data_IF_927080935650
#
_entry.id   IF_927080935650
#
_cell.length_a   1.000
_cell.length_b   1.000
_cell.length_c   1.000
_cell.angle_alpha   90.00
_cell.angle_beta   90.00
_cell.angle_gamma   90.00
#
_symmetry.space_group_name_H-M   'P 1'
#
loop_
_entity.id
_entity.type
_entity.pdbx_description
1 polymer ?
#
# COMPACT_ATOMS: atom_id res chain seq x y z
N UNK A 1 -6.32 0.58 6.16
CA UNK A 1 -6.77 1.59 6.34
C UNK A 1 -6.76 3.25 5.63
N UNK A 2 -7.55 3.55 5.80
CA UNK A 2 -7.32 5.03 5.08
C UNK A 2 -6.66 5.87 5.77
N UNK A 3 -5.93 6.47 4.93
CA UNK A 3 -5.07 7.90 4.94
C UNK A 3 -6.16 8.60 5.03
N UNK A 4 -5.98 9.14 6.41
CA UNK A 4 -6.75 10.69 6.51
C UNK A 4 -6.49 11.78 5.48
N UNK A 5 -5.20 11.89 5.59
CA UNK A 5 -4.66 12.94 4.55
C UNK A 5 -4.85 12.78 2.74
N UNK A 6 -5.68 11.69 2.36
CA UNK A 6 -6.17 11.84 0.72
C UNK A 6 -7.48 12.10 1.33
N UNK A 7 -8.41 11.54 2.28
CA UNK A 7 -9.79 11.86 1.98
C UNK A 7 -10.10 12.76 3.82
N UNK A 8 -11.22 13.28 3.40
CA UNK A 8 -12.13 13.95 4.63
C UNK A 8 -11.85 12.83 6.00
N UNK A 9 -11.83 13.12 7.72
CA UNK A 9 -11.93 13.08 8.44
C UNK A 9 -12.98 12.11 8.48
N UNK A 10 -12.88 10.96 7.81
CA UNK A 10 -14.05 9.56 8.02
C UNK A 10 -14.59 9.31 9.64
N UNK A 11 -15.46 9.56 9.70
CA UNK A 11 -16.50 9.51 11.33
C UNK A 11 -16.23 8.35 12.14
N UNK A 12 -16.02 7.07 11.25
CA UNK A 12 -15.46 5.84 11.95
C UNK A 12 -13.95 5.74 12.19
N UNK A 13 -13.17 6.88 11.59
CA UNK A 13 -11.69 6.80 11.89
C UNK A 13 -11.54 7.79 13.02
N UNK A 14 -12.02 8.35 13.99
CA UNK A 14 -11.80 9.07 14.97
C UNK A 14 -10.69 8.83 16.16
N UNK A 15 -11.23 7.03 16.56
CA UNK A 15 -10.46 6.74 17.62
C UNK A 15 -9.56 5.72 17.09
N UNK A 16 -8.60 6.14 16.41
CA UNK A 16 -7.40 5.01 16.30
C UNK A 16 -7.03 3.21 17.19
N UNK A 17 -7.21 4.15 18.35
CA UNK A 17 -7.15 2.64 19.38
C UNK A 17 -7.98 1.85 19.54
N UNK A 18 -9.43 2.27 19.31
CA UNK A 18 -10.50 1.34 19.24
C UNK A 18 -10.52 0.71 17.56
N UNK A 19 -10.63 1.48 16.96
CA UNK A 19 -10.72 0.67 15.46
C UNK A 19 -9.52 -0.50 15.28
N UNK A 20 -8.32 -0.12 15.91
CA UNK A 20 -7.00 -1.33 16.08
C UNK A 20 -7.68 -2.50 16.99
N UNK A 21 -8.84 -1.93 17.79
CA UNK A 21 -8.73 -3.27 19.04
C UNK A 21 -9.83 -3.92 18.15
N UNK A 22 -10.91 -3.11 17.93
CA UNK A 22 -11.64 -3.79 16.94
C UNK A 22 -11.34 -4.28 15.78
N UNK A 23 -10.34 -4.18 14.66
CA UNK A 23 -10.12 -4.86 13.61
C UNK A 23 -9.41 -6.54 14.16
N UNK A 24 -8.38 -6.09 15.15
CA UNK A 24 -7.73 -7.81 15.88
C UNK A 24 -8.76 -8.15 16.46
N UNK A 25 -9.71 -7.73 17.59
CA UNK A 25 -10.78 -8.38 17.76
C UNK A 25 -11.77 -9.47 16.85
N UNK A 26 -11.59 -8.75 15.53
CA UNK A 26 -12.11 -9.69 14.23
C UNK A 26 -11.47 -10.54 13.12
N UNK A 27 -10.60 -10.88 14.26
CA UNK A 27 -9.07 -12.19 13.66
C UNK A 27 -8.75 -11.54 12.27
N UNK A 28 -8.06 -10.11 12.62
CA UNK A 28 -7.22 -9.55 11.06
C UNK A 28 -5.75 -9.98 11.50
N UNK A 29 -5.20 -10.62 10.72
CA UNK A 29 -4.12 -11.24 10.38
C UNK A 29 -3.17 -9.80 10.89
N UNK A 30 -2.91 -8.75 10.26
CA UNK A 30 -2.24 -7.92 10.08
C UNK A 30 -3.09 -6.38 10.11
N UNK A 31 -2.40 -5.06 10.09
CA UNK A 31 -2.80 -3.83 9.75
C UNK A 31 -1.95 -2.58 9.31
N UNK A 32 -2.56 -2.17 7.84
CA UNK A 32 -1.78 -1.35 7.84
C UNK A 32 -1.85 0.05 8.26
N UNK A 33 -0.84 0.65 9.17
CA UNK A 33 -0.58 1.87 9.58
C UNK A 33 -0.03 3.00 9.55
N UNK A 34 -0.52 4.62 9.65
CA UNK A 34 0.26 5.63 9.43
C UNK A 34 0.95 5.36 10.76
N UNK A 35 2.54 6.25 10.87
CA UNK A 35 2.74 6.78 11.58
C UNK A 35 2.50 6.01 13.30
N UNK A 36 1.58 7.50 13.55
CA UNK A 36 1.04 7.60 14.85
C UNK A 36 0.13 6.46 15.80
N UNK A 37 -0.38 5.58 14.03
CA UNK A 37 -1.65 4.64 14.45
C UNK A 37 -0.31 3.15 14.32
N UNK A 38 0.69 3.62 13.98
CA UNK A 38 1.53 2.43 14.14
C UNK A 38 2.25 2.09 15.31
N UNK A 39 2.18 3.02 16.35
CA UNK A 39 2.80 3.55 17.60
C UNK A 39 1.53 2.84 18.67
N UNK A 40 0.51 3.13 17.89
CA UNK A 40 -0.43 2.01 19.39
C UNK A 40 -0.69 0.92 18.77
N UNK A 41 -0.37 0.72 17.61
CA UNK A 41 -1.13 -0.69 17.37
C UNK A 41 0.14 -1.53 17.87
N UNK A 42 1.59 -1.57 18.08
CA UNK A 42 2.42 -2.07 18.33
C UNK A 42 1.92 -2.72 20.11
N UNK A 43 1.30 -2.12 20.95
CA UNK A 43 0.94 -2.01 22.13
C UNK A 43 -0.44 -3.17 22.33
N UNK A 44 -1.14 -3.31 21.05
CA UNK A 44 -2.80 -3.68 21.24
C UNK A 44 -2.71 -4.92 20.21
N UNK A 45 -1.51 -5.03 19.37
CA UNK A 45 -1.54 -6.38 18.53
C UNK A 45 -1.31 -7.56 18.70
N UNK A 46 -0.82 -7.75 19.89
CA UNK A 46 -0.45 -8.94 20.24
C UNK A 46 0.49 -9.79 19.16
N UNK A 47 -0.11 -10.66 18.54
CA UNK A 47 0.74 -11.68 17.93
C UNK A 47 0.04 -11.09 16.33
N UNK A 48 -0.57 -10.39 16.06
CA UNK A 48 -1.19 -9.86 14.50
C UNK A 48 -0.02 -8.76 14.39
N UNK A 49 0.00 -9.18 12.83
CA UNK A 49 1.14 -8.20 12.25
C UNK A 49 1.03 -6.83 11.78
N UNK A 50 1.84 -5.76 11.63
CA UNK A 50 1.51 -4.39 11.67
C UNK A 50 2.76 -4.14 10.50
N UNK A 51 2.05 -3.13 9.63
CA UNK A 51 2.74 -2.62 8.00
C UNK A 51 2.77 -1.44 8.19
N UNK A 52 3.60 -1.03 8.63
CA UNK A 52 3.80 0.48 8.29
C UNK A 52 3.88 1.34 6.92
N UNK A 53 2.13 2.02 6.83
CA UNK A 53 2.19 2.86 5.49
C UNK A 53 3.13 4.24 5.44
N UNK A 54 3.76 3.97 4.13
CA UNK A 54 4.42 5.67 3.66
C UNK A 54 4.07 6.31 2.28
N UNK A 55 4.28 8.01 2.24
CA UNK A 55 4.59 8.48 1.36
C UNK A 55 6.08 8.45 1.43
N UNK A 56 6.80 8.19 0.14
CA UNK A 56 8.43 8.65 0.02
C UNK A 56 8.47 9.18 -1.25
N UNK A 57 9.87 10.21 -0.47
CA UNK A 57 10.45 10.99 -1.36
C UNK A 57 11.98 10.37 -1.69
N UNK A 58 12.83 10.76 -2.55
CA UNK A 58 14.33 10.24 -2.35
C UNK A 58 15.07 10.67 -1.06
N UNK A 59 14.61 11.87 -0.48
CA UNK A 59 15.12 12.69 0.87
C UNK A 59 14.38 11.30 2.19
N UNK A 60 13.37 11.11 1.24
CA UNK A 60 12.70 10.70 3.14
C UNK A 60 12.55 8.97 2.97
N UNK A 61 13.23 8.40 2.02
CA UNK A 61 13.65 7.05 2.08
C UNK A 61 14.45 6.17 3.51
N UNK A 62 15.51 7.08 3.85
CA UNK A 62 15.54 6.74 4.99
C UNK A 62 15.34 6.77 6.14
N UNK A 63 14.95 7.75 5.81
CA UNK A 63 14.15 8.45 7.33
C UNK A 63 12.92 7.50 7.63
N UNK A 64 11.77 7.31 6.55
CA UNK A 64 10.77 6.02 6.86
C UNK A 64 11.54 4.71 7.07
N UNK A 65 12.50 4.20 6.27
CA UNK A 65 13.23 2.94 6.90
C UNK A 65 13.28 2.70 8.20
N UNK A 66 14.10 3.48 8.63
CA UNK A 66 14.59 4.18 10.05
C UNK A 66 13.57 3.63 11.32
N UNK A 67 12.23 4.73 10.98
CA UNK A 67 11.51 5.21 11.23
C UNK A 67 10.31 3.65 11.94
N UNK A 68 10.45 2.81 11.05
CA UNK A 68 10.00 0.93 10.32
C UNK A 68 10.68 0.26 11.45
N UNK A 69 12.06 0.10 11.71
CA UNK A 69 12.27 -0.17 12.67
C UNK A 69 12.56 -0.20 13.68
N UNK A 70 12.36 1.33 13.99
CA UNK A 70 12.41 1.50 15.89
C UNK A 70 11.00 0.95 16.02
N UNK A 71 9.99 1.27 15.44
CA UNK A 71 8.63 0.94 15.48
C UNK A 71 8.14 -0.51 15.75
N UNK A 72 9.41 -1.48 15.40
CA UNK A 72 9.10 -2.47 14.99
C UNK A 72 7.89 -3.30 14.52
N UNK A 73 7.74 -2.78 12.82
CA UNK A 73 6.59 -3.05 12.12
C UNK A 73 7.54 -4.48 11.69
N UNK A 74 6.45 -5.11 11.09
CA UNK A 74 6.60 -6.54 10.32
C UNK A 74 6.65 -6.25 8.71
N UNK A 75 6.72 -4.57 8.16
CA UNK A 75 7.07 -4.47 7.11
C UNK A 75 6.58 -3.10 6.43
N UNK A 76 6.68 -2.46 5.61
CA UNK A 76 6.50 -1.31 4.83
C UNK A 76 5.57 -1.39 3.74
N UNK A 77 4.85 -0.64 3.71
CA UNK A 77 3.65 -0.53 2.47
C UNK A 77 3.71 1.20 1.78
N UNK A 78 3.76 0.91 0.30
CA UNK A 78 3.76 2.34 -0.09
C UNK A 78 3.45 2.13 -1.19
N UNK A 79 2.56 3.35 -1.77
CA UNK A 79 1.42 3.08 -2.93
C UNK A 79 2.58 3.65 -4.43
N UNK A 80 2.38 2.88 -5.22
CA UNK A 80 2.50 3.48 -6.76
C UNK A 80 2.10 3.41 -7.68
N UNK A 81 1.70 4.92 -8.18
CA UNK A 81 0.97 5.20 -9.55
C UNK A 81 1.22 4.80 -10.86
N UNK A 82 1.55 3.86 -11.41
CA UNK A 82 1.83 3.93 -12.70
C UNK A 82 1.14 4.66 -13.42
N UNK A 83 1.44 5.23 -14.32
CA UNK A 83 1.28 6.40 -15.40
C UNK A 83 0.11 7.54 -14.99
N UNK A 84 0.25 7.59 -13.74
CA UNK A 84 -0.44 9.02 -13.21
C UNK A 84 0.52 10.19 -13.55
N UNK A 85 -0.64 10.99 -14.19
CA UNK A 85 0.20 12.47 -14.56
C UNK A 85 0.46 13.26 -13.18
N UNK A 86 1.24 14.03 -12.95
CA UNK A 86 1.46 15.06 -11.93
C UNK A 86 -0.34 15.81 -11.31
N UNK A 87 -0.57 16.07 -12.45
CA UNK A 87 -2.15 17.08 -12.45
C UNK A 87 -3.06 15.56 -11.90
N UNK A 88 -3.07 14.57 -11.96
CA UNK A 88 -4.12 13.35 -11.50
C UNK A 88 -3.05 12.85 -10.33
N UNK A 89 -2.39 13.24 -9.79
CA UNK A 89 -1.81 12.95 -8.30
C UNK A 89 -2.90 14.26 -7.45
N UNK A 90 -3.72 13.44 -6.22
CA UNK A 90 -4.55 14.33 -5.76
C UNK A 90 -3.76 15.54 -4.71
N UNK A 91 -2.36 15.05 -4.85
CA UNK A 91 -1.42 15.86 -3.91
C UNK A 91 -0.64 16.72 -5.19
N UNK A 92 -0.32 16.20 -5.90
CA UNK A 92 0.24 17.16 -7.47
C UNK A 92 2.21 16.85 -6.91
N UNK A 93 2.51 16.20 -6.27
CA UNK A 93 3.12 15.47 -5.68
C UNK A 93 4.75 14.76 -6.70
N UNK A 94 3.88 14.17 -7.27
CA UNK A 94 4.88 13.03 -8.09
C UNK A 94 4.30 12.99 -9.45
N UNK A 95 4.88 12.34 -10.43
CA UNK A 95 4.19 11.94 -11.66
C UNK A 95 4.62 10.10 -11.48
N UNK A 96 3.58 9.56 -11.92
CA UNK A 96 3.88 7.89 -12.29
C UNK A 96 5.46 7.69 -12.52
N UNK A 97 6.40 8.13 -13.21
CA UNK A 97 7.50 7.64 -13.57
C UNK A 97 7.91 7.48 -11.96
N UNK A 98 7.92 9.09 -11.81
CA UNK A 98 8.78 9.38 -10.06
C UNK A 98 8.12 8.16 -8.63
N UNK A 99 6.91 8.49 -9.03
CA UNK A 99 6.19 7.22 -8.04
C UNK A 99 6.83 5.97 -7.99
N UNK A 100 7.18 5.49 -9.42
CA UNK A 100 7.74 3.82 -9.18
C UNK A 100 9.45 4.25 -8.92
N UNK A 101 10.05 5.20 -9.55
CA UNK A 101 11.19 5.51 -9.00
C UNK A 101 11.32 5.74 -7.52
N UNK A 102 11.10 6.35 -6.99
CA UNK A 102 10.66 6.17 -5.39
C UNK A 102 10.48 4.92 -4.52
N UNK A 103 9.80 3.73 -5.27
CA UNK A 103 9.44 3.07 -4.73
C UNK A 103 10.63 2.22 -5.45
N UNK A 104 11.33 2.17 -5.92
CA UNK A 104 13.23 1.25 -6.01
C UNK A 104 13.77 1.50 -5.27
N UNK A 105 14.27 2.84 -4.98
CA UNK A 105 14.87 3.54 -3.95
C UNK A 105 14.39 2.83 -2.22
N UNK A 106 13.33 2.83 -2.23
CA UNK A 106 12.68 2.42 -1.14
C UNK A 106 12.86 0.69 -0.58
N UNK A 107 12.60 -0.16 -1.95
CA UNK A 107 13.26 -1.47 -2.29
C UNK A 107 14.42 -1.52 -1.94
N UNK A 108 15.57 -1.01 -2.10
CA UNK A 108 17.33 -1.24 -2.16
C UNK A 108 17.16 -0.84 -0.76
N UNK A 109 16.45 0.36 0.04
CA UNK A 109 16.80 0.85 1.66
C UNK A 109 15.66 -0.60 2.44
N UNK A 110 14.82 -0.82 2.18
CA UNK A 110 14.24 -1.99 2.70
C UNK A 110 15.36 -3.28 2.57
N UNK A 111 15.78 -3.54 1.61
CA UNK A 111 16.34 -5.11 1.37
C UNK A 111 17.78 -4.56 2.20
N UNK A 112 18.71 -3.70 2.34
CA UNK A 112 19.40 -3.33 3.08
C UNK A 112 19.41 -4.05 4.68
N UNK A 113 18.16 -3.76 5.40
CA UNK A 113 17.55 -3.88 6.63
C UNK A 113 16.99 -5.37 6.65
N UNK A 114 16.58 -5.74 5.76
CA UNK A 114 15.71 -7.29 5.70
C UNK A 114 14.61 -6.72 5.71
N UNK A 115 13.83 -5.64 5.48
CA UNK A 115 12.18 -5.52 5.52
C UNK A 115 11.74 -5.57 4.83
N UNK A 116 10.12 -6.62 4.93
CA UNK A 116 9.55 -6.85 3.23
C UNK A 116 9.07 -5.60 2.82
N UNK A 117 8.65 -5.36 1.24
CA UNK A 117 8.35 -4.05 1.40
C UNK A 117 6.97 -4.91 0.62
N UNK A 118 5.82 -4.00 0.49
CA UNK A 118 4.35 -4.33 -0.08
C UNK A 118 4.02 -3.17 -0.70
N UNK A 119 3.98 -3.29 -2.05
CA UNK A 119 4.02 -2.05 -3.04
C UNK A 119 2.03 -2.24 -3.30
N UNK A 120 1.36 -0.92 -3.06
CA UNK A 120 0.18 -1.03 -3.35
C UNK A 120 -0.36 0.06 -4.68
N UNK A 121 -0.33 -0.77 -5.90
CA UNK A 121 -0.38 -0.58 -6.99
C UNK A 121 -1.69 -0.32 -7.74
N UNK A 122 -1.68 1.34 -8.02
CA UNK A 122 -2.10 1.70 -8.77
C UNK A 122 -2.55 2.66 -9.95
N UNK A 123 -3.07 1.61 -11.15
CA UNK A 123 -2.96 2.38 -11.92
C UNK A 123 -3.33 3.62 -12.31
N UNK A 124 -2.75 4.71 -12.67
CA UNK A 124 -3.39 6.37 -13.08
C UNK A 124 -3.54 6.69 -11.87
N UNK A 125 -3.20 6.24 -10.71
CA UNK A 125 -3.67 7.19 -8.99
C UNK A 125 -5.35 6.82 -9.03
N UNK A 126 -5.37 7.41 -7.87
CA UNK A 126 -6.88 7.48 -7.22
C UNK A 126 -7.83 7.59 -7.83
N UNK A 127 -8.05 9.47 -8.49
CA UNK A 127 -8.92 9.74 -9.37
C UNK A 127 -9.06 9.11 -10.52
N UNK A 128 -7.85 8.52 -11.30
CA UNK A 128 -8.60 7.57 -12.25
C UNK A 128 -8.99 6.10 -12.41
N UNK A 129 -10.09 6.22 -11.97
CA UNK A 129 -10.73 4.74 -11.93
C UNK A 129 -10.63 3.94 -13.49
N UNK A 130 -10.80 5.04 -15.03
CA UNK A 130 -11.01 4.09 -16.07
C UNK A 130 -9.50 3.86 -16.41
N UNK A 131 -8.49 4.34 -15.48
CA UNK A 131 -7.20 3.15 -16.03
C UNK A 131 -7.23 1.85 -14.91
N UNK A 132 -8.72 1.69 -14.48
CA UNK A 132 -8.06 0.18 -13.83
C UNK A 132 -9.03 -0.97 -14.73
N UNK A 133 -8.37 -1.07 -16.01
CA UNK A 133 -8.98 -2.12 -16.67
C UNK A 133 -8.01 -3.17 -16.17
N UNK A 134 -8.62 -4.91 -16.73
CA UNK A 134 -7.54 -5.79 -16.50
C UNK A 134 -6.10 -5.69 -16.80
N UNK A 135 -6.61 -5.23 -17.71
CA UNK A 135 -4.44 -5.33 -18.75
C UNK A 135 -3.66 -3.86 -18.01
N UNK A 136 -4.46 -2.99 -17.05
CA UNK A 136 -3.45 -2.44 -16.67
C UNK A 136 -3.25 -2.32 -15.40
N UNK A 137 -4.61 -2.91 -14.80
CA UNK A 137 -4.08 -3.54 -13.61
C UNK A 137 -2.77 -5.23 -13.45
N UNK A 138 -2.54 -5.43 -14.16
CA UNK A 138 -1.83 -6.76 -14.54
C UNK A 138 -0.38 -5.74 -15.06
N UNK A 139 -0.62 -5.23 -15.77
CA UNK A 139 0.65 -4.53 -16.14
C UNK A 139 1.55 -3.56 -14.88
N UNK A 140 0.69 -2.78 -14.19
CA UNK A 140 0.95 -1.92 -12.74
C UNK A 140 1.16 -3.26 -12.09
N UNK A 141 0.66 -4.39 -11.91
CA UNK A 141 1.47 -5.42 -10.62
C UNK A 141 2.81 -6.04 -11.03
N UNK A 142 2.92 -6.01 -12.53
CA UNK A 142 4.19 -6.45 -12.86
C UNK A 142 5.19 -5.12 -12.74
N UNK A 143 4.72 -4.21 -13.02
CA UNK A 143 6.16 -3.19 -12.64
C UNK A 143 6.00 -2.96 -11.43
N UNK A 144 5.17 -2.86 -10.41
CA UNK A 144 5.08 -2.82 -8.60
C UNK A 144 6.30 -4.22 -8.27
N UNK A 145 6.20 -5.53 -8.84
CA UNK A 145 7.07 -6.81 -8.88
C UNK A 145 8.20 -6.45 -9.13
N UNK A 146 8.76 -5.78 -10.10
CA UNK A 146 9.73 -5.45 -10.98
C UNK A 146 10.72 -4.70 -10.13
N UNK A 147 9.95 -3.63 -9.47
CA UNK A 147 10.54 -2.64 -8.62
C UNK A 147 11.15 -3.25 -7.69
N UNK A 148 11.06 -4.38 -7.16
CA UNK A 148 11.50 -5.28 -6.07
C UNK A 148 11.20 -5.11 -4.64
N UNK A 149 9.40 -5.18 -4.90
CA UNK A 149 7.85 -5.27 -3.99
C UNK A 149 8.45 -7.12 -3.73
N UNK A 150 8.35 -7.32 -2.13
CA UNK A 150 7.83 -8.54 -1.63
C UNK A 150 6.82 -8.95 -2.13
N UNK A 151 5.71 -8.29 -1.86
CA UNK A 151 4.28 -8.14 -2.08
C UNK A 151 3.67 -6.99 -2.98
N UNK A 152 2.55 -7.86 -3.61
CA UNK A 152 1.99 -6.47 -4.39
C UNK A 152 0.44 -6.54 -3.75
N UNK A 153 0.01 -5.38 -3.74
CA UNK A 153 -1.44 -4.90 -3.52
C UNK A 153 -1.82 -4.73 -4.88
N UNK A 154 -3.13 -4.69 -5.21
CA UNK A 154 -4.24 -4.05 -6.19
C UNK A 154 -5.49 -4.76 -6.07
N UNK A 155 -6.22 -3.65 -7.06
CA UNK A 155 -7.49 -4.34 -7.61
C UNK A 155 -8.03 -5.66 -8.07
N UNK A 156 -9.05 -5.60 -7.63
CA UNK A 156 -9.44 -7.44 -8.08
C UNK A 156 -10.25 -6.85 -9.71
N UNK A 157 -9.89 -7.36 -10.05
CA UNK A 157 -10.25 -7.07 -11.49
C UNK A 157 -12.12 -7.66 -12.46
N UNK A 158 -12.62 -7.94 -11.12
CA UNK A 158 -14.33 -8.38 -11.50
C UNK A 158 -14.35 -9.93 -11.65
N UNK A 159 -13.50 -10.51 -12.18
CA UNK A 159 -13.68 -12.26 -12.56
C UNK A 159 -12.58 -12.85 -12.47
N UNK A 160 -12.56 -14.00 -11.91
CA UNK A 160 -11.66 -15.14 -12.02
C UNK A 160 -10.16 -15.29 -12.83
N UNK A 161 -10.98 -15.15 -14.39
CA UNK A 161 -9.88 -15.08 -15.36
C UNK A 161 -9.06 -13.98 -15.92
N UNK A 162 -9.96 -12.76 -15.77
CA UNK A 162 -8.80 -11.31 -15.80
C UNK A 162 -7.99 -11.53 -14.61
N UNK A 163 -8.38 -11.52 -13.23
CA UNK A 163 -7.53 -11.83 -12.02
C UNK A 163 -6.36 -12.51 -12.15
N UNK A 164 -6.91 -13.76 -12.95
CA UNK A 164 -5.11 -14.89 -13.52
C UNK A 164 -4.61 -14.04 -13.69
N UNK A 165 -5.12 -13.24 -15.11
CA UNK A 165 -3.74 -12.64 -15.87
C UNK A 165 -2.64 -12.05 -15.05
N UNK A 166 -3.72 -11.13 -13.76
CA UNK A 166 -3.01 -10.06 -12.79
C UNK A 166 -1.94 -11.30 -12.55
N UNK A 167 -2.22 -12.03 -11.77
CA UNK A 167 -1.27 -13.25 -11.33
C UNK A 167 -0.25 -13.88 -12.06
N UNK A 168 -0.70 -14.15 -13.24
CA UNK A 168 0.41 -14.63 -14.32
C UNK A 168 1.53 -13.23 -14.61
N UNK A 169 0.79 -12.28 -14.39
CA UNK A 169 2.13 -11.16 -14.70
C UNK A 169 2.83 -10.82 -13.85
N UNK A 170 2.60 -11.29 -12.52
CA UNK A 170 3.52 -10.54 -10.95
C UNK A 170 3.87 -11.89 -10.61
N UNK A 171 5.60 -11.49 -10.11
CA UNK A 171 6.55 -12.95 -9.81
C UNK A 171 6.56 -12.62 -8.32
N UNK A 172 5.90 -12.20 -7.43
CA UNK A 172 5.52 -12.19 -6.16
C UNK A 172 4.28 -12.36 -5.73
N UNK A 173 3.52 -12.95 -4.12
CA UNK A 173 2.35 -12.87 -3.73
C UNK A 173 1.29 -11.54 -3.85
N UNK A 174 0.38 -11.33 -4.45
CA UNK A 174 -0.87 -10.68 -4.60
C UNK A 174 -1.68 -10.54 -3.34
N UNK A 175 -1.85 -9.25 -3.30
CA UNK A 175 -3.00 -9.12 -1.61
C UNK A 175 -4.07 -8.50 -2.89
N UNK A 176 -5.01 -8.45 -2.63
CA UNK A 176 -6.45 -8.15 -3.60
C UNK A 176 -6.82 -6.64 -2.50
N UNK A 177 -6.94 -5.54 -3.10
CA UNK A 177 -7.32 -4.26 -2.42
C UNK A 177 -8.57 -4.17 -2.41
N UNK A 178 -9.38 -3.99 -1.15
CA UNK A 178 -10.64 -4.11 -1.11
C UNK A 178 -11.38 -2.96 -2.03
N UNK A 179 -12.82 -3.19 -2.57
CA UNK A 179 -13.05 -2.62 -3.49
C UNK A 179 -14.82 -1.72 -3.34
N UNK A 180 -15.23 -1.09 -3.26
CA UNK A 180 -16.93 -0.11 -3.02
C UNK A 180 -17.36 -1.51 -2.41
N UNK A 181 -18.29 -1.20 -1.48
CA UNK A 181 -19.59 -2.25 -0.96
C UNK A 181 -20.50 -2.03 -1.76
N UNK A 182 -20.39 -4.24 -2.04
CA UNK A 182 -21.63 -4.38 -2.95
C UNK A 182 -22.01 -4.68 -2.13
N UNK A 183 -23.59 -4.80 -2.45
CA UNK A 183 -24.49 -5.05 -2.07
C UNK A 183 -24.79 -6.79 -2.18
N UNK A 184 -24.59 -7.64 -1.37
CA UNK A 184 -24.85 -9.52 -1.62
C UNK A 184 -25.75 -9.65 -1.53
#
# INVERSE_FOLDING_TARGET
>A
MVHARVFDSLAGLKDSNNIIKTVISADADAIFAPYSSTSIASEVLGNGGCWFSVDVTPETVGTNVEMAIRLGVDGIKVEAYSWCTQEDDYFKRFSGTESVLNTVCLAGECQKWGLPLMVESIPGGWPKADMRTPEKVAAAARVASETGADYVKTFYTGDKRSFKEVLDNCSVPVLILGGPKIDT
#
